data_IF_164625821507
#
_entry.id   IF_164625821507
#
_cell.length_a   1.000
_cell.length_b   1.000
_cell.length_c   1.000
_cell.angle_alpha   90.00
_cell.angle_beta   90.00
_cell.angle_gamma   90.00
#
_symmetry.space_group_name_H-M   'P 1'
#
loop_
_entity.id
_entity.type
_entity.pdbx_description
1 polymer ?
#
# COMPACT_ATOMS: atom_id res chain seq x y z
N UNK A 1 11.49 32.81 30.70
CA UNK A 1 11.59 33.73 29.14
C UNK A 1 11.20 32.63 28.31
N UNK A 2 10.38 32.46 27.88
CA UNK A 2 9.90 31.23 26.94
C UNK A 2 9.72 32.25 25.69
N UNK A 3 10.89 32.04 24.64
CA UNK A 3 10.74 32.76 23.24
C UNK A 3 9.96 31.80 22.69
N UNK A 4 8.76 32.93 22.36
CA UNK A 4 7.95 32.60 20.92
C UNK A 4 8.43 32.40 20.26
N UNK A 5 8.36 31.07 19.29
CA UNK A 5 8.90 31.00 17.95
C UNK A 5 8.39 31.62 17.16
N UNK A 6 8.75 32.79 16.54
CA UNK A 6 7.65 33.44 15.34
C UNK A 6 6.97 32.14 14.59
N UNK A 7 5.91 32.33 14.31
CA UNK A 7 5.34 31.04 13.37
C UNK A 7 6.10 30.90 12.27
N UNK A 8 6.58 29.36 12.31
CA UNK A 8 6.92 29.75 10.72
C UNK A 8 6.31 29.77 9.46
N UNK A 9 5.80 30.61 8.80
CA UNK A 9 4.69 30.56 7.39
C UNK A 9 4.46 29.43 6.83
N UNK A 10 3.46 28.82 6.90
CA UNK A 10 3.64 27.50 6.38
C UNK A 10 2.80 27.92 4.89
N UNK A 11 3.29 28.51 3.69
CA UNK A 11 2.46 28.06 2.13
C UNK A 11 1.78 26.96 1.91
N UNK A 12 1.00 27.33 0.85
CA UNK A 12 0.56 26.02 0.29
C UNK A 12 1.55 25.63 -0.56
N UNK A 13 1.92 24.21 -0.82
CA UNK A 13 2.59 23.30 -1.86
C UNK A 13 1.80 22.61 -2.72
N UNK A 14 2.80 22.83 -3.90
CA UNK A 14 1.92 22.01 -5.24
C UNK A 14 2.61 20.39 -4.79
N UNK A 15 1.13 19.54 -4.71
CA UNK A 15 1.94 18.15 -4.90
C UNK A 15 1.80 17.68 -5.87
N UNK A 16 2.84 16.90 -6.73
CA UNK A 16 2.45 16.14 -7.68
C UNK A 16 2.05 14.42 -7.55
N UNK A 17 1.12 14.24 -7.34
CA UNK A 17 0.99 12.92 -6.87
C UNK A 17 0.87 11.64 -8.47
N UNK A 18 1.85 10.34 -8.13
CA UNK A 18 2.18 9.64 -9.14
C UNK A 18 1.41 8.77 -9.14
N UNK A 19 0.24 8.73 -9.47
CA UNK A 19 -0.98 7.26 -9.33
C UNK A 19 -2.08 7.68 -8.40
N UNK A 20 -3.29 7.60 -9.29
CA UNK A 20 -4.17 8.45 -9.26
C UNK A 20 -5.61 7.05 -8.70
N UNK A 21 -5.04 6.50 -8.05
CA UNK A 21 -6.05 5.43 -7.66
C UNK A 21 -7.29 5.74 -5.97
N UNK A 22 -7.60 4.54 -5.58
CA UNK A 22 -8.18 4.95 -4.53
C UNK A 22 -7.23 5.78 -3.15
N UNK A 23 -5.96 5.08 -3.04
CA UNK A 23 -5.26 5.63 -2.27
C UNK A 23 -5.21 7.23 -2.00
N UNK A 24 -4.60 7.24 -3.18
CA UNK A 24 -4.68 8.63 -4.16
C UNK A 24 -5.36 9.92 -3.88
N UNK A 25 -7.00 9.13 -4.13
CA UNK A 25 -8.01 10.06 -3.66
C UNK A 25 -8.08 10.75 -2.39
N UNK A 26 -8.16 9.27 -1.74
CA UNK A 26 -8.38 9.79 0.10
C UNK A 26 -7.00 10.67 0.38
N UNK A 27 -5.75 10.41 -0.06
CA UNK A 27 -4.74 11.26 0.02
C UNK A 27 -5.33 12.39 -0.74
N UNK A 28 -5.48 12.95 -1.52
CA UNK A 28 -6.00 14.25 -2.49
C UNK A 28 -6.53 15.21 -1.63
N UNK A 29 -7.65 14.16 -0.68
CA UNK A 29 -9.04 15.13 -0.06
C UNK A 29 -7.79 14.93 1.73
N UNK A 30 -7.35 14.51 2.18
CA UNK A 30 -6.60 14.77 2.91
C UNK A 30 -5.63 15.67 2.84
N UNK A 31 -5.11 16.01 1.75
CA UNK A 31 -4.03 17.31 1.74
C UNK A 31 -4.90 18.18 1.86
N UNK A 32 -6.01 18.63 0.49
CA UNK A 32 -6.80 19.76 0.63
C UNK A 32 -7.25 20.40 1.61
N UNK A 33 -7.69 18.97 2.69
CA UNK A 33 -8.19 19.68 4.39
C UNK A 33 -6.65 20.53 4.65
N UNK A 34 -5.60 20.47 4.48
CA UNK A 34 -5.01 21.09 4.97
C UNK A 34 -4.09 22.29 3.95
N UNK A 35 -5.09 23.00 2.99
CA UNK A 35 -4.83 23.76 2.02
C UNK A 35 -4.02 23.76 1.10
N UNK A 36 -3.36 22.20 -0.03
CA UNK A 36 -2.37 22.20 -0.31
C UNK A 36 -2.96 22.08 -1.76
N UNK A 37 -2.37 22.24 -2.82
CA UNK A 37 -2.67 22.10 -4.53
C UNK A 37 -2.16 20.54 -4.91
N UNK A 38 -3.17 20.10 -5.25
CA UNK A 38 -2.78 18.63 -6.01
C UNK A 38 -3.14 18.68 -7.35
N UNK A 39 -1.94 17.95 -7.54
CA UNK A 39 -2.14 17.37 -9.29
C UNK A 39 -1.68 15.98 -9.53
N UNK A 40 -3.26 15.51 -9.86
CA UNK A 40 -3.05 14.32 -9.92
C UNK A 40 -2.76 13.15 -11.28
N UNK A 41 -1.63 12.50 -11.01
CA UNK A 41 -1.27 12.05 -12.41
C UNK A 41 -1.45 10.41 -12.60
N UNK A 42 -2.29 10.10 -13.49
CA UNK A 42 -1.98 8.26 -14.16
C UNK A 42 -1.75 8.00 -15.40
N UNK A 43 -1.93 6.97 -16.10
CA UNK A 43 -1.81 6.51 -17.32
C UNK A 43 -3.42 6.22 -18.07
N UNK A 44 -4.44 6.36 -17.28
CA UNK A 44 -5.39 6.64 -17.91
C UNK A 44 -6.22 8.01 -17.11
N UNK A 45 -7.85 8.42 -18.19
CA UNK A 45 -8.31 9.53 -17.72
C UNK A 45 -9.38 8.86 -16.42
N UNK A 46 -9.85 10.27 -15.99
CA UNK A 46 -10.89 9.84 -14.70
C UNK A 46 -10.76 8.87 -13.67
N UNK A 47 -9.36 8.87 -13.48
CA UNK A 47 -8.57 8.00 -12.07
C UNK A 47 -9.32 8.34 -10.73
N UNK A 48 -9.81 7.79 -9.94
CA UNK A 48 -10.26 8.63 -8.70
C UNK A 48 -9.63 9.18 -7.71
N UNK A 49 -8.52 9.60 -7.89
CA UNK A 49 -7.84 10.68 -7.37
C UNK A 49 -7.76 11.74 -8.41
N UNK A 50 -7.96 12.33 -9.67
CA UNK A 50 -8.74 13.46 -10.89
C UNK A 50 -9.90 13.68 -10.47
N UNK A 51 -10.91 12.91 -10.04
CA UNK A 51 -12.22 13.47 -9.66
C UNK A 51 -12.11 14.10 -8.51
N UNK A 52 -11.25 14.68 -7.70
CA UNK A 52 -11.16 15.52 -6.52
C UNK A 52 -9.74 16.56 -6.39
N UNK A 53 -9.12 16.22 -7.47
CA UNK A 53 -7.63 17.00 -7.40
C UNK A 53 -7.97 18.31 -8.16
N UNK A 54 -6.98 19.06 -7.97
CA UNK A 54 -7.18 20.82 -8.33
C UNK A 54 -6.94 20.68 -9.93
N UNK A 55 -5.62 19.36 -10.14
CA UNK A 55 -5.31 19.92 -11.55
C UNK A 55 -5.39 18.32 -12.03
N UNK A 56 -4.88 17.77 -13.16
CA UNK A 56 -4.69 16.50 -13.34
C UNK A 56 -3.53 16.24 -14.66
N UNK A 57 -3.12 15.12 -15.00
CA UNK A 57 -2.67 14.63 -16.12
C UNK A 57 -2.14 13.72 -16.13
N UNK A 58 -2.79 13.20 -17.71
CA UNK A 58 -2.75 11.68 -18.16
C UNK A 58 -1.19 11.49 -18.73
N UNK A 59 -0.80 10.10 -18.23
CA UNK A 59 0.53 9.83 -19.18
C UNK A 59 1.13 8.66 -19.02
N UNK A 60 1.90 7.90 -19.31
CA UNK A 60 2.90 6.70 -18.50
C UNK A 60 3.73 7.14 -17.61
N UNK A 61 3.68 7.10 -16.72
CA UNK A 61 5.09 7.95 -15.59
C UNK A 61 6.09 6.73 -15.51
N UNK A 62 5.82 5.77 -16.47
CA UNK A 62 7.31 4.82 -16.76
C UNK A 62 8.40 5.71 -17.96
N UNK A 63 7.69 6.39 -18.99
CA UNK A 63 8.17 7.26 -19.86
C UNK A 63 8.74 8.74 -19.27
N UNK A 64 10.36 8.58 -18.69
CA UNK A 64 10.95 9.29 -18.43
C UNK A 64 10.94 11.22 -18.59
N UNK A 65 10.49 10.82 -20.11
CA UNK A 65 10.32 12.47 -20.75
C UNK A 65 8.92 13.06 -20.74
N UNK A 66 8.33 12.32 -20.44
CA UNK A 66 6.83 12.47 -20.00
C UNK A 66 6.70 13.22 -18.79
N UNK A 67 7.00 12.41 -17.59
CA UNK A 67 7.31 12.60 -16.09
C UNK A 67 8.40 14.12 -16.46
N UNK A 68 8.92 14.32 -16.96
CA UNK A 68 10.17 15.43 -17.09
C UNK A 68 9.38 16.62 -17.27
N UNK A 69 8.74 16.42 -18.63
CA UNK A 69 7.87 17.52 -19.15
C UNK A 69 6.64 17.86 -17.80
N UNK A 70 6.17 17.05 -17.29
CA UNK A 70 4.90 17.43 -16.30
C UNK A 70 5.41 17.94 -15.04
N UNK A 71 6.63 17.40 -14.65
CA UNK A 71 7.52 18.42 -13.68
C UNK A 71 7.53 19.63 -13.95
N UNK A 72 8.20 19.97 -15.05
CA UNK A 72 8.48 20.96 -15.64
C UNK A 72 7.75 22.04 -16.01
N UNK A 73 6.61 21.67 -16.30
CA UNK A 73 5.26 22.25 -16.21
C UNK A 73 5.01 22.94 -15.00
N UNK A 74 4.24 22.08 -13.97
CA UNK A 74 3.84 22.10 -12.57
C UNK A 74 4.66 22.50 -11.51
N UNK A 75 6.04 22.25 -11.29
CA UNK A 75 7.20 22.78 -10.72
C UNK A 75 6.58 22.25 -9.30
N UNK A 76 6.25 21.15 -8.94
CA UNK A 76 6.30 20.97 -8.02
C UNK A 76 7.17 20.94 -6.35
N UNK A 77 6.22 21.15 -5.66
CA UNK A 77 7.16 21.49 -4.73
C UNK A 77 7.59 19.85 -3.49
N UNK A 78 6.52 18.94 -3.99
CA UNK A 78 6.58 17.85 -3.38
C UNK A 78 6.13 16.81 -4.56
N UNK A 79 6.83 15.58 -4.46
CA UNK A 79 5.98 14.72 -5.39
C UNK A 79 6.02 13.16 -4.55
N UNK A 80 4.81 12.81 -4.12
CA UNK A 80 4.00 11.40 -3.93
C UNK A 80 3.96 10.75 -4.68
N UNK A 81 4.26 9.50 -4.43
CA UNK A 81 4.00 8.00 -5.16
C UNK A 81 2.86 6.93 -4.40
N UNK A 82 2.29 6.56 -5.31
CA UNK A 82 0.88 5.82 -4.87
C UNK A 82 0.98 4.43 -5.62
N UNK A 83 2.06 4.54 -6.61
CA UNK A 83 1.85 3.65 -7.18
C UNK A 83 3.25 3.01 -7.78
N UNK A 84 4.35 1.63 -7.87
CA UNK A 84 5.02 1.55 -8.05
C UNK A 84 6.00 1.46 -9.60
N UNK A 85 4.46 1.81 -10.64
CA UNK A 85 4.86 1.79 -11.78
C UNK A 85 5.33 3.11 -12.23
N UNK A 86 6.75 3.89 -12.02
CA UNK A 86 6.72 4.89 -12.17
C UNK A 86 8.49 4.85 -12.95
N UNK A 87 9.50 5.62 -13.58
CA UNK A 87 10.49 5.71 -13.89
C UNK A 87 11.28 6.50 -12.38
N UNK A 88 11.55 5.61 -11.64
CA UNK A 88 12.03 6.48 -10.42
C UNK A 88 13.43 6.74 -10.06
N UNK A 89 14.08 6.58 -11.21
CA UNK A 89 16.05 7.05 -11.35
C UNK A 89 15.56 8.72 -11.50
N UNK A 90 14.47 9.39 -12.45
CA UNK A 90 14.06 10.26 -12.12
C UNK A 90 13.42 11.28 -10.80
N UNK A 91 13.13 10.69 -9.94
CA UNK A 91 12.94 11.00 -8.50
C UNK A 91 14.39 11.36 -8.27
N UNK A 92 15.41 11.33 -7.76
CA UNK A 92 16.37 11.12 -7.20
C UNK A 92 17.33 12.78 -7.97
N UNK A 93 16.86 12.80 -9.15
CA UNK A 93 17.38 14.22 -10.21
C UNK A 93 16.26 15.42 -9.66
N UNK A 94 15.40 15.48 -9.33
CA UNK A 94 14.14 16.08 -8.79
C UNK A 94 14.58 16.39 -7.44
N UNK A 95 15.00 15.41 -6.27
CA UNK A 95 15.46 15.50 -5.30
C UNK A 95 16.62 16.61 -5.24
N UNK A 96 17.55 16.45 -6.03
CA UNK A 96 18.55 17.27 -6.11
C UNK A 96 18.63 18.23 -6.36
N UNK A 97 17.24 18.96 -7.87
CA UNK A 97 17.02 20.23 -8.14
C UNK A 97 15.92 20.68 -6.86
N UNK A 98 15.82 20.02 -5.52
CA UNK A 98 15.30 20.67 -4.57
C UNK A 98 13.87 20.59 -4.38
N UNK A 99 13.08 19.43 -5.24
CA UNK A 99 11.83 19.16 -4.94
C UNK A 99 11.91 17.77 -3.92
N UNK A 100 10.89 18.02 -3.07
CA UNK A 100 10.87 17.21 -1.72
C UNK A 100 10.18 15.62 -2.27
N UNK A 101 11.01 14.80 -2.48
CA UNK A 101 10.31 13.40 -2.61
C UNK A 101 9.64 12.20 -1.40
N UNK A 102 8.08 12.37 -1.26
CA UNK A 102 8.20 11.75 0.04
C UNK A 102 7.98 10.16 0.11
N UNK A 103 8.07 9.42 0.72
CA UNK A 103 9.04 9.69 1.66
C UNK A 103 10.81 9.75 1.42
N UNK A 104 11.36 9.41 0.41
CA UNK A 104 12.61 9.41 -0.63
C UNK A 104 12.36 8.96 -1.88
N UNK A 105 13.39 9.84 -2.80
CA UNK A 105 13.37 8.83 -4.44
C UNK A 105 14.36 6.93 -3.70
N UNK A 106 14.71 7.45 -2.79
CA UNK A 106 15.57 5.98 -2.54
C UNK A 106 14.63 4.85 -2.37
N UNK A 107 13.33 5.12 -1.37
CA UNK A 107 12.56 4.79 -0.77
C UNK A 107 11.41 3.95 -2.02
N UNK A 108 11.32 5.23 -2.76
CA UNK A 108 10.14 4.88 -4.12
C UNK A 108 11.29 3.59 -4.99
N UNK A 109 12.60 4.01 -5.10
CA UNK A 109 13.14 2.77 -5.72
C UNK A 109 13.54 1.49 -5.42
N UNK A 110 14.03 1.85 -3.89
CA UNK A 110 13.88 0.10 -3.54
C UNK A 110 12.87 -0.64 -4.05
N UNK A 111 11.61 0.04 -3.10
CA UNK A 111 10.49 -1.00 -3.65
C UNK A 111 9.69 -1.03 -4.53
N UNK A 112 10.22 -0.34 -5.70
CA UNK A 112 9.98 -0.96 -7.01
C UNK A 112 10.74 -1.89 -7.08
N UNK A 113 12.06 -2.61 -6.76
CA UNK A 113 12.68 -3.48 -7.26
C UNK A 113 12.48 -4.39 -5.64
N UNK A 114 11.70 -5.24 -5.68
CA UNK A 114 12.06 -6.50 -4.87
C UNK A 114 13.46 -7.31 -4.51
N UNK A 115 13.91 -7.44 -5.26
CA UNK A 115 15.21 -7.98 -5.31
C UNK A 115 16.20 -6.83 -4.38
N UNK A 116 15.79 -5.83 -4.55
CA UNK A 116 16.59 -4.33 -3.83
C UNK A 116 16.03 -4.26 -2.36
N UNK A 117 14.59 -4.63 -1.99
CA UNK A 117 14.33 -4.20 -0.67
C UNK A 117 14.56 -5.42 0.08
N UNK A 118 14.39 -7.36 -0.63
CA UNK A 118 14.55 -7.98 0.18
C UNK A 118 16.31 -8.24 0.72
N UNK A 119 17.05 -7.96 -0.22
CA UNK A 119 18.39 -7.85 -0.03
C UNK A 119 18.48 -6.73 1.05
N UNK A 120 18.33 -5.36 0.67
CA UNK A 120 18.68 -4.48 2.08
C UNK A 120 18.00 -5.22 3.50
N UNK A 121 16.59 -5.71 3.38
CA UNK A 121 16.07 -6.61 4.55
C UNK A 121 16.60 -7.45 5.35
N UNK A 122 17.33 -8.47 4.36
CA UNK A 122 17.60 -9.82 5.11
C UNK A 122 19.36 -9.44 4.89
N UNK A 123 20.06 -8.88 4.12
CA UNK A 123 21.46 -9.39 4.11
C UNK A 123 22.41 -8.00 4.55
N UNK A 124 21.57 -6.77 4.65
CA UNK A 124 22.15 -5.03 5.37
C UNK A 124 21.81 -5.08 6.39
N UNK A 125 20.76 -5.68 6.64
CA UNK A 125 20.21 -5.25 8.06
C UNK A 125 19.52 -6.35 8.80
N UNK A 126 20.02 -7.75 8.43
CA UNK A 126 20.10 -8.69 8.96
C UNK A 126 18.51 -9.19 9.41
N UNK A 127 17.49 -8.73 9.01
CA UNK A 127 15.79 -8.67 9.44
C UNK A 127 15.53 -10.17 9.22
N UNK A 128 14.42 -10.99 10.00
CA UNK A 128 14.10 -12.35 9.90
C UNK A 128 13.25 -12.11 8.48
N UNK A 129 13.39 -12.73 7.33
CA UNK A 129 12.86 -12.95 6.34
C UNK A 129 12.41 -14.43 5.62
N UNK A 130 11.50 -14.82 5.08
CA UNK A 130 11.54 -16.18 4.30
C UNK A 130 12.90 -16.09 3.68
N UNK A 131 13.45 -17.35 3.89
CA UNK A 131 14.57 -17.56 2.60
C UNK A 131 14.09 -17.92 1.54
N UNK A 132 15.23 -16.84 0.67
CA UNK A 132 15.19 -16.53 -0.77
C UNK A 132 16.34 -17.07 -1.59
N UNK A 133 16.14 -17.33 -2.86
CA UNK A 133 17.06 -17.32 -4.00
C UNK A 133 16.10 -16.90 -5.30
N UNK A 134 17.07 -16.37 -6.14
CA UNK A 134 16.70 -15.33 -7.46
C UNK A 134 17.12 -16.45 -9.00
N UNK A 135 16.45 -16.89 -9.67
CA UNK A 135 16.49 -17.50 -10.93
C UNK A 135 16.15 -16.76 -12.00
N UNK A 136 16.80 -16.46 -13.17
CA UNK A 136 16.52 -16.07 -14.23
C UNK A 136 16.22 -17.28 -15.51
N UNK A 137 16.14 -18.67 -14.98
CA UNK A 137 16.12 -20.29 -15.79
C UNK A 137 15.79 -20.80 -14.90
N UNK A 138 15.16 -21.94 -15.53
CA UNK A 138 13.91 -22.84 -15.64
C UNK A 138 15.10 -23.38 -14.57
N UNK A 139 16.46 -24.08 -14.87
CA UNK A 139 17.12 -24.82 -13.82
C UNK A 139 17.37 -24.41 -13.06
N UNK A 140 18.04 -22.72 -12.40
CA UNK A 140 18.44 -21.95 -11.38
C UNK A 140 16.80 -22.26 -10.64
N UNK A 141 15.71 -22.22 -10.61
CA UNK A 141 14.53 -22.10 -9.84
C UNK A 141 14.34 -23.56 -9.67
N UNK A 142 14.70 -24.40 -10.09
CA UNK A 142 14.74 -26.07 -9.88
C UNK A 142 15.61 -26.07 -8.48
N UNK A 143 16.86 -25.90 -8.70
CA UNK A 143 17.93 -25.87 -7.68
C UNK A 143 17.60 -25.19 -7.07
N UNK A 144 16.96 -23.62 -6.57
CA UNK A 144 16.60 -22.92 -5.72
C UNK A 144 15.51 -23.97 -5.03
N UNK A 145 14.01 -24.22 -5.74
CA UNK A 145 13.53 -24.51 -5.00
C UNK A 145 13.61 -25.49 -4.30
N UNK A 146 14.38 -27.17 -5.10
CA UNK A 146 14.68 -27.74 -4.41
C UNK A 146 15.48 -27.72 -3.01
N UNK A 147 16.08 -26.24 -3.08
CA UNK A 147 17.29 -25.98 -1.66
C UNK A 147 16.24 -25.55 -0.69
N UNK A 148 14.81 -24.85 -0.89
CA UNK A 148 14.77 -24.43 -0.07
C UNK A 148 13.20 -25.25 0.81
N UNK A 149 13.35 -26.64 -0.52
CA UNK A 149 12.01 -27.42 0.07
C UNK A 149 10.62 -26.96 -0.45
N UNK A 150 9.70 -27.72 -0.14
CA UNK A 150 8.19 -27.93 -0.68
C UNK A 150 7.30 -27.67 0.66
N UNK A 151 6.54 -26.90 0.33
CA UNK A 151 6.10 -26.22 -0.46
C UNK A 151 7.00 -24.51 -0.59
N UNK A 152 7.27 -24.29 -1.44
CA UNK A 152 7.59 -22.52 -1.98
C UNK A 152 6.73 -22.02 -2.61
N UNK A 153 6.93 -20.67 -2.40
CA UNK A 153 6.09 -19.67 -3.51
C UNK A 153 7.42 -19.19 -4.93
N UNK A 154 6.76 -19.05 -5.95
CA UNK A 154 7.68 -18.11 -6.52
C UNK A 154 7.05 -16.98 -6.94
N UNK A 155 7.59 -15.79 -7.21
CA UNK A 155 6.89 -14.57 -7.35
C UNK A 155 8.23 -14.20 -9.02
N UNK A 156 7.29 -13.25 -9.69
CA UNK A 156 8.32 -12.13 -10.61
C UNK A 156 8.91 -11.26 -9.52
N UNK A 157 9.66 -10.28 -9.80
CA UNK A 157 10.70 -9.28 -8.99
C UNK A 157 9.89 -8.20 -9.29
N UNK A 158 9.00 -7.84 -10.53
CA UNK A 158 8.42 -6.87 -10.58
C UNK A 158 7.04 -7.15 -11.02
N UNK A 159 5.62 -6.96 -10.40
CA UNK A 159 4.45 -7.48 -10.23
C UNK A 159 3.48 -6.63 -9.01
N UNK A 160 2.25 -6.77 -9.17
CA UNK A 160 1.80 -6.07 -7.90
C UNK A 160 0.58 -7.05 -7.77
N UNK A 161 -0.44 -7.27 -7.04
CA UNK A 161 -1.32 -7.40 -6.76
C UNK A 161 -1.24 -9.20 -7.06
N UNK A 162 -0.32 -10.04 -6.57
CA UNK A 162 -0.02 -11.18 -7.08
C UNK A 162 0.36 -12.06 -7.70
N UNK A 163 0.11 -11.32 -9.00
CA UNK A 163 0.10 -11.90 -10.40
C UNK A 163 1.80 -12.24 -10.50
N UNK A 164 1.50 -13.39 -11.88
CA UNK A 164 3.11 -14.23 -11.53
C UNK A 164 3.09 -15.01 -10.45
N UNK A 165 2.33 -14.55 -9.12
CA UNK A 165 2.47 -15.55 -7.71
C UNK A 165 2.09 -16.90 -8.33
N UNK A 166 2.86 -18.08 -7.76
CA UNK A 166 2.47 -19.62 -8.00
C UNK A 166 3.10 -20.26 -6.29
N UNK A 167 2.21 -20.91 -5.62
CA UNK A 167 2.57 -21.82 -4.63
C UNK A 167 3.26 -22.99 -5.42
N UNK A 168 4.28 -23.27 -4.85
CA UNK A 168 4.82 -24.67 -5.89
C UNK A 168 4.67 -25.64 -4.58
N UNK A 169 4.04 -26.83 -4.84
CA UNK A 169 3.77 -27.91 -3.93
C UNK A 169 4.82 -28.81 -3.70
N UNK A 170 5.62 -29.20 -4.99
CA UNK A 170 6.43 -30.24 -5.46
C UNK A 170 6.75 -29.66 -6.47
N UNK A 171 8.21 -30.45 -6.84
CA UNK A 171 8.78 -30.56 -8.37
C UNK A 171 8.35 -30.28 -9.42
N UNK A 172 7.21 -31.21 -9.69
CA UNK A 172 6.42 -30.78 -10.71
C UNK A 172 5.39 -29.69 -11.21
N UNK A 173 5.97 -28.98 -10.27
CA UNK A 173 5.02 -27.83 -10.70
C UNK A 173 5.82 -26.34 -10.66
N UNK A 174 7.10 -26.95 -10.70
CA UNK A 174 8.37 -25.67 -11.03
C UNK A 174 8.48 -25.10 -12.29
N UNK A 175 7.58 -26.05 -13.15
CA UNK A 175 7.87 -25.59 -14.59
C UNK A 175 6.83 -24.72 -15.01
N UNK A 176 5.42 -25.03 -14.56
CA UNK A 176 4.20 -24.14 -14.49
C UNK A 176 4.46 -22.80 -13.96
N UNK A 177 5.13 -22.41 -12.91
CA UNK A 177 5.60 -21.45 -12.26
C UNK A 177 6.42 -20.73 -12.61
N UNK A 178 7.54 -21.38 -13.15
CA UNK A 178 8.44 -20.30 -14.13
C UNK A 178 7.64 -19.60 -15.15
N UNK A 179 6.81 -20.50 -16.15
CA UNK A 179 6.62 -19.76 -17.20
C UNK A 179 5.28 -18.74 -16.78
N UNK A 180 3.96 -19.30 -16.03
CA UNK A 180 3.64 -17.74 -14.90
C UNK A 180 4.31 -17.07 -14.89
N UNK A 181 5.26 -17.12 -14.01
CA UNK A 181 6.10 -16.10 -13.64
C UNK A 181 6.40 -15.50 -14.34
N UNK A 182 7.65 -15.65 -15.60
CA UNK A 182 7.83 -14.77 -16.86
C UNK A 182 7.04 -14.22 -17.41
N UNK A 183 5.60 -14.61 -17.18
CA UNK A 183 4.58 -14.19 -18.34
C UNK A 183 4.11 -12.92 -17.27
N UNK A 184 4.24 -12.96 -16.11
CA UNK A 184 3.75 -12.17 -15.45
C UNK A 184 5.00 -10.93 -14.64
N UNK A 185 5.58 -11.32 -15.31
CA UNK A 185 7.11 -10.06 -14.94
C UNK A 185 6.79 -8.80 -16.40
N UNK A 186 6.79 -7.49 -15.32
CA UNK A 186 6.82 -5.99 -15.88
C UNK A 186 7.94 -5.77 -15.96
N UNK A 187 8.93 -4.71 -16.48
CA UNK A 187 9.86 -4.56 -17.29
C UNK A 187 10.80 -5.34 -17.68
N UNK A 188 11.85 -4.44 -18.04
CA UNK A 188 13.03 -5.30 -19.16
C UNK A 188 13.44 -6.48 -18.23
N UNK A 189 13.94 -6.64 -17.30
CA UNK A 189 14.67 -7.82 -16.08
C UNK A 189 13.54 -8.98 -15.73
N UNK A 190 13.55 -10.26 -16.26
CA UNK A 190 12.94 -11.27 -16.57
C UNK A 190 13.46 -12.15 -15.24
N UNK A 191 13.42 -11.75 -13.90
CA UNK A 191 14.18 -12.45 -12.69
C UNK A 191 12.62 -13.05 -11.63
N UNK A 192 13.20 -14.27 -11.53
CA UNK A 192 11.81 -14.81 -10.49
C UNK A 192 12.93 -14.91 -8.81
N UNK A 193 11.92 -14.55 -7.87
CA UNK A 193 11.84 -14.97 -6.46
C UNK A 193 11.57 -16.39 -6.29
N UNK A 194 12.37 -16.95 -5.76
CA UNK A 194 11.82 -18.42 -5.20
C UNK A 194 11.89 -18.01 -3.86
N UNK A 195 10.74 -18.14 -2.01
CA UNK A 195 10.84 -17.98 -1.10
C UNK A 195 10.06 -19.25 -0.50
N UNK A 196 10.74 -19.68 0.35
CA UNK A 196 10.41 -20.16 1.88
C UNK A 196 9.02 -19.65 2.22
N UNK A 197 7.93 -20.92 1.78
CA UNK A 197 6.51 -20.61 2.19
C UNK A 197 6.66 -20.66 3.99
N UNK A 198 6.31 -19.53 4.42
CA UNK A 198 5.89 -19.22 6.07
C UNK A 198 4.79 -19.73 6.57
N UNK A 199 4.65 -20.98 6.84
CA UNK A 199 3.77 -21.23 8.34
C UNK A 199 3.22 -20.01 9.19
N UNK A 200 2.53 -19.25 8.98
CA UNK A 200 2.42 -18.02 9.93
C UNK A 200 0.71 -18.46 10.38
N UNK A 201 0.69 -17.55 11.81
CA UNK A 201 -0.55 -17.94 12.47
C UNK A 201 -1.37 -16.82 12.33
N UNK A 202 -1.09 -15.42 11.93
CA UNK A 202 -1.56 -14.54 11.17
C UNK A 202 -0.54 -13.36 9.99
N UNK A 203 -1.44 -12.34 9.68
CA UNK A 203 -0.70 -11.35 8.86
C UNK A 203 -1.28 -10.27 9.59
N UNK A 204 0.12 -9.03 9.80
CA UNK A 204 -0.35 -8.02 10.02
C UNK A 204 0.33 -6.62 8.79
N UNK A 205 -0.10 -5.65 8.97
CA UNK A 205 0.08 -4.06 8.17
C UNK A 205 0.59 -3.56 9.74
N UNK A 206 1.87 -2.91 9.69
CA UNK A 206 2.18 -1.96 10.57
C UNK A 206 2.82 -0.59 9.82
N UNK A 207 1.63 0.34 9.95
CA UNK A 207 1.29 1.56 9.42
C UNK A 207 2.66 2.16 10.21
N UNK A 208 4.11 2.90 9.70
CA UNK A 208 4.96 3.48 10.67
C UNK A 208 4.84 4.53 9.96
N UNK A 209 5.32 5.67 11.10
CA UNK A 209 5.30 7.06 10.16
C UNK A 209 6.90 7.30 10.85
N UNK A 210 7.76 7.69 9.89
CA UNK A 210 9.18 8.80 9.81
C UNK A 210 8.65 10.39 9.74
N UNK A 211 9.71 10.97 10.70
CA UNK A 211 8.95 12.39 10.47
C UNK A 211 10.79 13.35 10.26
N UNK A 212 10.79 14.74 9.73
CA UNK A 212 12.01 15.04 9.34
C UNK A 212 12.78 15.62 10.91
N UNK A 213 11.97 15.70 11.75
CA UNK A 213 12.17 16.12 12.83
C UNK A 213 11.27 15.67 13.99
N UNK A 214 11.55 14.52 14.73
CA UNK A 214 10.73 13.76 15.34
C UNK A 214 11.05 12.11 15.96
N UNK A 215 10.48 11.44 16.64
CA UNK A 215 10.23 10.22 16.76
C UNK A 215 9.95 9.38 15.10
N UNK A 216 10.17 7.90 15.13
CA UNK A 216 9.16 7.19 14.21
C UNK A 216 7.99 6.75 15.47
N UNK A 217 7.18 6.99 14.96
CA UNK A 217 5.36 6.49 14.87
C UNK A 217 4.90 5.44 14.51
N UNK A 218 4.56 4.60 15.59
CA UNK A 218 3.95 3.22 15.07
C UNK A 218 2.38 3.82 15.16
N UNK A 219 1.64 3.01 14.32
CA UNK A 219 0.21 2.86 13.88
C UNK A 219 0.04 1.85 15.32
N UNK A 220 -1.59 1.44 15.94
CA UNK A 220 -1.94 0.27 16.57
C UNK A 220 -1.79 -0.77 15.13
N UNK A 221 -1.16 -2.24 15.29
CA UNK A 221 -1.67 -3.21 14.02
C UNK A 221 -2.46 -3.64 13.76
N UNK A 222 -2.33 -3.65 12.27
CA UNK A 222 -3.38 -3.74 11.33
C UNK A 222 -3.44 -5.51 10.70
N UNK A 223 -4.21 -6.15 11.52
CA UNK A 223 -4.70 -7.67 10.74
C UNK A 223 -5.26 -7.58 9.51
N UNK A 224 -4.86 -8.57 8.51
CA UNK A 224 -5.43 -8.32 7.17
C UNK A 224 -5.98 -9.70 6.51
N UNK A 225 -6.96 -10.22 5.66
CA UNK A 225 -6.90 -11.20 4.87
C UNK A 225 -6.90 -10.97 3.67
N UNK A 226 -5.93 -11.53 2.77
CA UNK A 226 -5.99 -12.30 1.37
C UNK A 226 -5.98 -12.87 0.97
N UNK A 227 -6.50 -13.08 -0.47
CA UNK A 227 -7.21 -14.36 -1.14
C UNK A 227 -6.08 -14.19 -2.65
N UNK A 228 -5.85 -14.87 -2.88
CA UNK A 228 -5.09 -14.67 -3.92
C UNK A 228 -3.84 -13.80 -4.06
N UNK A 229 -3.56 -13.14 -3.39
CA UNK A 229 -3.04 -11.90 -2.99
C UNK A 229 -3.29 -10.51 -3.09
N UNK A 230 -4.73 -11.06 -3.07
CA UNK A 230 -5.60 -9.68 -3.28
C UNK A 230 -6.18 -9.30 -1.56
N UNK A 231 -5.97 -8.06 -1.04
CA UNK A 231 -7.05 -7.94 0.05
C UNK A 231 -8.20 -7.76 0.15
N UNK A 232 -8.88 -8.19 1.36
CA UNK A 232 -10.27 -9.14 1.36
C UNK A 232 -10.91 -8.07 2.60
N UNK A 233 -10.31 -8.37 3.49
CA UNK A 233 -10.78 -6.98 4.40
C UNK A 233 -9.38 -6.87 5.59
N UNK A 234 -9.65 -5.96 6.24
CA UNK A 234 -8.54 -5.38 7.53
C UNK A 234 -9.52 -5.18 8.89
N UNK A 235 -8.76 -5.07 9.71
CA UNK A 235 -9.14 -4.80 10.97
C UNK A 235 -8.02 -4.37 12.30
N UNK A 236 -8.25 -3.37 13.12
CA UNK A 236 -7.36 -2.89 13.98
C UNK A 236 -8.18 -2.28 15.22
N UNK A 237 -7.28 -2.13 16.29
CA UNK A 237 -6.17 -3.14 16.32
C UNK A 237 -6.46 -4.78 16.28
N UNK A 238 -5.19 -5.43 16.08
CA UNK A 238 -4.98 -6.76 16.08
C UNK A 238 -4.38 -6.80 17.83
N UNK A 239 -4.65 -8.26 18.65
CA UNK A 239 -4.41 -8.44 19.73
C UNK A 239 -3.00 -9.20 19.40
N UNK A 240 -1.63 -9.04 19.95
CA UNK A 240 -0.93 -9.74 19.87
C UNK A 240 0.41 -9.60 20.83
N UNK A 241 0.79 -10.35 20.91
CA UNK A 241 2.29 -10.97 22.28
C UNK A 241 2.29 -9.56 22.00
N UNK A 242 3.10 -8.65 23.32
CA UNK A 242 4.22 -7.53 23.36
C UNK A 242 5.53 -7.52 23.11
N UNK A 243 5.97 -9.24 22.71
CA UNK A 243 7.03 -9.29 22.50
C UNK A 243 7.05 -9.29 21.19
N UNK A 244 6.17 -9.76 20.42
CA UNK A 244 5.72 -9.67 18.25
C UNK A 244 5.68 -8.50 18.07
N UNK A 245 5.21 -7.60 18.81
CA UNK A 245 4.98 -5.86 18.63
C UNK A 245 6.30 -5.31 18.98
N UNK A 246 6.83 -5.45 19.60
CA UNK A 246 8.30 -5.09 19.85
C UNK A 246 9.24 -5.45 18.68
N UNK A 247 9.40 -6.48 18.88
CA UNK A 247 10.22 -6.65 16.83
C UNK A 247 9.36 -6.66 16.25
N UNK A 248 8.26 -6.42 15.58
CA UNK A 248 8.09 -5.80 14.63
C UNK A 248 8.31 -4.61 14.42
N UNK A 249 7.99 -3.52 15.17
CA UNK A 249 8.14 -2.22 15.76
C UNK A 249 9.82 -1.81 15.43
N UNK A 250 11.03 -2.62 16.00
CA UNK A 250 12.06 -2.26 15.53
C UNK A 250 12.29 -2.86 14.14
N UNK A 251 12.25 -3.85 13.47
CA UNK A 251 12.13 -4.43 11.97
C UNK A 251 11.74 -3.14 11.26
N UNK A 252 10.65 -2.29 11.26
CA UNK A 252 10.09 -1.36 10.46
C UNK A 252 11.11 -0.36 10.81
N UNK A 253 11.33 -0.02 12.02
CA UNK A 253 12.31 1.10 12.50
C UNK A 253 13.31 1.17 11.17
N UNK A 254 14.21 -0.14 11.34
CA UNK A 254 15.58 -0.81 10.77
C UNK A 254 15.47 -0.31 9.10
N UNK A 255 14.25 -0.56 9.02
CA UNK A 255 14.23 -0.45 7.47
C UNK A 255 13.80 0.79 6.86
N UNK A 256 12.55 1.53 7.44
CA UNK A 256 12.19 2.66 7.26
C UNK A 256 13.48 4.13 7.63
N UNK A 257 14.12 3.24 8.34
CA UNK A 257 15.86 4.42 8.65
C UNK A 257 16.90 4.32 7.51
N UNK A 258 16.80 3.01 6.84
CA UNK A 258 17.54 2.66 5.89
C UNK A 258 17.62 3.09 4.69
N UNK A 259 15.88 3.14 4.48
CA UNK A 259 15.38 3.93 3.40
C UNK A 259 15.05 5.33 3.30
N UNK A 260 15.45 5.92 4.34
CA UNK A 260 15.04 7.60 4.61
C UNK A 260 14.18 7.72 4.47
N UNK A 261 14.09 9.48 4.46
CA UNK A 261 12.83 10.28 4.55
C UNK A 261 11.89 10.32 5.82
N UNK A 262 10.74 11.55 5.07
CA UNK A 262 9.67 11.29 6.39
C UNK A 262 8.76 10.85 4.94
N UNK A 263 7.81 9.85 5.48
CA UNK A 263 6.37 9.83 5.49
C UNK A 263 5.77 8.77 6.06
N UNK A 264 4.73 8.24 5.36
CA UNK A 264 3.95 6.67 6.17
C UNK A 264 4.49 5.64 5.64
N UNK A 265 4.84 4.44 5.72
CA UNK A 265 5.12 3.47 5.41
C UNK A 265 4.32 2.12 5.76
N UNK A 266 3.79 1.40 4.84
CA UNK A 266 2.89 -0.17 5.26
C UNK A 266 4.03 -1.51 5.53
N UNK A 267 4.05 -1.42 6.07
CA UNK A 267 5.34 -2.57 6.48
C UNK A 267 4.31 -3.82 7.05
N UNK A 268 5.24 -4.93 6.29
CA UNK A 268 4.14 -6.40 6.64
C UNK A 268 4.74 -7.41 6.80
N UNK A 269 4.00 -8.11 7.71
CA UNK A 269 4.84 -8.88 8.61
C UNK A 269 3.84 -10.26 8.73
N UNK A 270 4.56 -11.66 8.39
CA UNK A 270 4.17 -12.36 8.73
C UNK A 270 4.53 -12.94 10.17
N UNK A 271 3.27 -13.32 11.43
CA UNK A 271 3.22 -13.79 12.73
C UNK A 271 3.29 -15.23 12.40
N UNK A 272 4.15 -15.93 13.44
CA UNK A 272 4.20 -17.08 13.89
C UNK A 272 4.24 -17.09 15.53
N UNK A 273 3.33 -17.49 16.16
CA UNK A 273 3.48 -17.72 17.46
C UNK A 273 5.00 -18.29 18.33
N UNK A 274 5.17 -19.85 17.26
CA UNK A 274 5.97 -20.44 17.55
C UNK A 274 7.37 -19.95 17.01
N UNK A 275 7.84 -18.90 15.98
CA UNK A 275 8.70 -19.27 15.69
C UNK A 275 9.00 -17.39 15.32
N UNK A 276 8.36 -16.17 15.93
CA UNK A 276 8.29 -14.83 15.59
C UNK A 276 8.32 -14.48 14.69
N UNK A 277 8.26 -13.10 14.59
CA UNK A 277 8.13 -12.28 13.49
C UNK A 277 9.20 -12.29 11.91
N UNK A 278 8.56 -12.22 10.99
CA UNK A 278 9.07 -12.47 9.49
C UNK A 278 8.54 -10.73 8.64
N UNK A 279 9.96 -10.37 8.53
CA UNK A 279 9.20 -9.39 7.50
C UNK A 279 8.90 -9.87 5.99
N UNK A 280 7.95 -9.17 5.79
CA UNK A 280 7.35 -9.70 4.34
C UNK A 280 7.43 -8.81 3.06
N UNK A 281 7.46 -7.68 3.44
CA UNK A 281 6.56 -6.48 1.90
C UNK A 281 7.05 -5.30 2.71
N UNK A 282 7.34 -4.00 1.99
CA UNK A 282 7.35 -2.70 2.25
C UNK A 282 6.54 -1.85 1.59
N UNK A 283 5.52 -1.08 1.80
CA UNK A 283 5.28 0.11 0.44
C UNK A 283 5.35 1.23 1.19
N UNK A 284 6.47 2.61 0.52
CA UNK A 284 6.54 3.98 1.07
C UNK A 284 5.25 4.48 1.14
N UNK A 285 4.39 4.59 1.48
CA UNK A 285 2.98 5.14 0.92
C UNK A 285 1.88 4.68 2.09
N UNK A 286 0.84 5.04 1.77
CA UNK A 286 -0.57 4.69 2.38
C UNK A 286 -0.67 3.37 1.86
N UNK A 287 -1.10 2.48 2.52
CA UNK A 287 -1.95 0.67 2.36
C UNK A 287 -2.78 0.67 2.32
N UNK A 288 -3.15 -0.30 1.75
CA UNK A 288 -4.80 -0.45 1.24
C UNK A 288 -5.29 -0.90 2.51
N UNK A 289 -4.80 -1.97 3.22
CA UNK A 289 -4.80 -2.74 4.48
C UNK A 289 -5.60 -1.27 5.31
N UNK A 290 -5.04 -0.19 5.18
CA UNK A 290 -5.44 1.11 6.16
C UNK A 290 -6.03 1.80 5.97
N UNK A 291 -7.15 1.36 4.68
CA UNK A 291 -8.13 1.73 4.98
C UNK A 291 -9.47 1.79 6.13
N UNK A 292 -9.14 0.56 6.79
CA UNK A 292 -9.37 0.74 8.05
C UNK A 292 -9.81 1.55 8.62
N UNK A 293 -8.57 2.85 9.21
CA UNK A 293 -8.06 3.82 9.65
C UNK A 293 -9.07 4.87 9.59
N UNK A 294 -9.66 5.00 7.99
CA UNK A 294 -11.17 5.70 7.98
C UNK A 294 -11.91 5.83 8.99
N UNK A 295 -12.32 4.20 9.45
CA UNK A 295 -13.65 4.18 10.88
C UNK A 295 -13.23 4.96 11.72
N UNK A 296 -12.11 5.34 11.88
CA UNK A 296 -11.55 6.51 13.27
C UNK A 296 -11.16 5.31 14.36
N UNK A 297 -10.65 4.17 14.22
CA UNK A 297 -9.84 3.55 14.65
C UNK A 297 -8.61 4.34 15.58
N UNK A 298 -8.17 5.44 14.81
CA UNK A 298 -7.48 6.49 15.44
C UNK A 298 -7.19 7.97 15.29
N UNK A 299 -6.39 8.88 16.14
CA UNK A 299 -6.45 10.03 16.15
C UNK A 299 -6.66 10.59 14.35
N UNK A 300 -5.40 10.02 13.85
CA UNK A 300 -5.35 10.41 12.16
C UNK A 300 -5.71 9.02 11.28
N UNK A 301 -5.98 9.12 11.06
CA UNK A 301 -6.27 8.21 9.25
C UNK A 301 -4.73 8.09 8.55
N UNK A 302 -4.47 7.26 8.18
CA UNK A 302 -3.45 6.58 7.36
C UNK A 302 -2.93 8.06 6.18
N UNK A 303 -3.48 8.41 5.12
CA UNK A 303 -3.50 9.77 4.81
C UNK A 303 -3.84 10.97 5.30
N UNK A 304 -3.64 11.36 6.06
CA UNK A 304 -3.58 12.54 7.14
C UNK A 304 -1.78 12.29 7.50
N UNK A 305 -1.65 11.22 7.94
CA UNK A 305 -0.19 11.09 8.03
C UNK A 305 0.83 10.92 7.63
N UNK A 306 0.34 10.34 6.47
CA UNK A 306 1.55 10.39 4.92
C UNK A 306 1.54 11.67 5.02
N UNK A 307 0.28 12.56 4.88
CA UNK A 307 0.36 14.14 4.36
C UNK A 307 0.96 14.97 5.24
N UNK A 308 0.65 14.48 6.43
CA UNK A 308 1.58 15.65 7.65
C UNK A 308 2.85 15.41 7.86
N UNK A 309 3.84 13.74 7.69
CA UNK A 309 4.71 13.82 6.94
C UNK A 309 5.74 14.16 5.98
N UNK A 310 4.82 13.86 5.04
CA UNK A 310 5.53 14.88 3.73
C UNK A 310 5.34 15.99 3.80
N UNK A 311 4.95 16.55 4.54
CA UNK A 311 5.02 18.52 4.37
C UNK A 311 5.45 18.91 5.40
N UNK A 312 5.92 18.03 6.33
CA UNK A 312 7.22 18.40 7.86
C UNK A 312 5.91 18.80 8.84
N UNK A 313 4.85 18.21 8.05
CA UNK A 313 4.48 18.74 10.02
C UNK A 313 4.16 17.73 11.04
N UNK A 314 4.29 18.51 12.19
CA UNK A 314 4.70 17.52 13.34
C UNK A 314 3.45 16.62 13.69
N UNK A 315 3.44 15.62 14.55
CA UNK A 315 2.74 14.65 14.90
C UNK A 315 3.12 13.94 15.91
N UNK A 316 2.66 14.89 17.07
CA UNK A 316 2.79 14.44 18.41
C UNK A 316 3.05 13.03 18.70
N UNK A 317 1.88 12.27 18.52
CA UNK A 317 1.59 10.57 18.45
C UNK A 317 0.42 10.54 17.92
N UNK A 318 0.17 8.88 17.65
CA UNK A 318 -0.55 8.08 17.20
C UNK A 318 -1.27 7.47 18.11
N UNK A 319 -2.76 7.74 18.62
CA UNK A 319 -3.42 7.59 19.54
C UNK A 319 -4.71 6.54 19.05
N UNK A 320 -5.00 5.19 19.72
CA UNK A 320 -6.40 4.15 19.54
C UNK A 320 -7.20 4.92 20.07
N UNK A 321 -8.19 5.35 19.31
CA UNK A 321 -9.82 5.87 19.88
C UNK A 321 -10.69 4.59 19.99
N UNK A 322 -10.65 4.06 19.19
CA UNK A 322 -11.87 2.46 19.09
C UNK A 322 -11.09 1.45 18.35
N UNK A 323 -12.28 0.20 18.09
CA UNK A 323 -11.54 -0.56 16.79
C UNK A 323 -12.17 -0.65 16.07
N UNK A 324 -12.32 -1.34 14.64
CA UNK A 324 -12.83 -1.19 13.35
C UNK A 324 -12.72 -2.22 12.34
N UNK A 325 -13.30 -2.22 11.22
CA UNK A 325 -12.92 -3.47 10.41
C UNK A 325 -13.48 -2.63 8.54
N UNK A 326 -12.59 -3.60 7.94
CA UNK A 326 -13.24 -2.93 6.79
C UNK A 326 -13.28 -3.77 5.64
N UNK A 327 -13.71 -3.98 5.20
CA UNK A 327 -14.43 -5.25 3.47
C UNK A 327 -14.67 -4.04 2.55
N UNK A 328 -14.07 -5.05 1.44
CA UNK A 328 -13.94 -4.58 0.16
C UNK A 328 -15.28 -5.07 -0.69
N UNK A 329 -15.66 -4.12 -1.56
CA UNK A 329 -16.33 -4.13 -2.68
C UNK A 329 -15.83 -4.72 -3.56
N UNK A 330 -16.02 -5.71 -4.82
CA UNK A 330 -15.26 -6.35 -5.58
C UNK A 330 -16.35 -6.13 -7.05
N UNK A 331 -15.88 -5.92 -8.41
CA UNK A 331 -16.94 -5.86 -9.24
C UNK A 331 -16.54 -7.97 -9.38
N UNK A 332 -17.58 -8.02 -10.44
CA UNK A 332 -17.89 -9.39 -11.12
C UNK A 332 -17.18 -9.57 -12.81
N UNK A 333 -17.82 -8.72 -12.81
CA UNK A 333 -17.47 -8.32 -14.56
C UNK A 333 -16.58 -7.43 -15.21
N UNK A 334 -15.93 -7.91 -16.47
CA UNK A 334 -15.54 -6.20 -16.91
C UNK A 334 -16.19 -5.63 -17.59
N UNK A 335 -15.90 -4.47 -17.66
CA UNK A 335 -16.47 -3.41 -18.49
C UNK A 335 -15.48 -2.29 -18.47
N UNK A 336 -16.06 -1.16 -19.94
CA UNK A 336 -14.86 -0.20 -20.39
C UNK A 336 -15.86 0.66 -19.72
N UNK A 337 -17.14 1.06 -19.18
CA UNK A 337 -17.74 1.97 -19.16
C UNK A 337 -17.79 2.28 -17.28
N UNK A 338 -18.18 3.26 -16.72
CA UNK A 338 -18.43 3.54 -15.56
C UNK A 338 -19.57 2.37 -14.80
N UNK A 339 -18.90 2.03 -13.96
CA UNK A 339 -19.77 0.88 -13.50
C UNK A 339 -21.05 1.97 -12.80
N UNK A 340 -22.17 1.30 -12.64
CA UNK A 340 -23.20 1.54 -11.58
C UNK A 340 -23.59 0.68 -10.33
N UNK A 341 -24.02 1.32 -8.82
CA UNK A 341 -24.26 0.48 -7.26
C UNK A 341 -25.25 0.59 -7.33
N UNK A 342 -25.73 -0.91 -6.81
CA UNK A 342 -27.22 -1.20 -6.24
C UNK A 342 -26.86 -1.24 -4.78
N UNK A 343 -27.28 -1.27 -4.01
CA UNK A 343 -27.68 -1.48 -2.34
C UNK A 343 -26.67 -0.80 -1.55
N UNK A 344 -26.35 0.27 -2.33
CA UNK A 344 -25.80 1.20 -1.37
C UNK A 344 -26.70 1.76 0.21
N UNK A 345 -27.79 1.62 0.15
CA UNK A 345 -29.01 2.48 1.30
C UNK A 345 -28.69 1.23 2.19
N UNK A 346 -28.48 0.26 1.74
CA UNK A 346 -28.02 -1.60 2.88
C UNK A 346 -26.85 -1.23 3.80
N UNK A 347 -26.12 -0.16 3.01
CA UNK A 347 -25.10 0.00 4.15
C UNK A 347 -24.94 1.09 5.02
N UNK A 348 -26.18 2.01 5.45
CA UNK A 348 -26.28 2.87 5.78
C UNK A 348 -26.63 2.46 7.20
N UNK A 349 -26.00 2.04 8.53
CA UNK A 349 -26.10 1.32 9.48
C UNK A 349 -25.76 2.36 10.12
N UNK A 350 -25.72 2.15 11.67
CA UNK A 350 -25.18 3.18 13.26
C UNK A 350 -23.57 2.68 13.13
N UNK A 351 -22.54 2.87 12.57
CA UNK A 351 -20.93 2.70 13.42
C UNK A 351 -20.64 2.62 11.60
N UNK A 352 -21.10 2.30 10.58
CA UNK A 352 -20.46 2.20 9.35
C UNK A 352 -20.72 3.13 8.27
N UNK A 353 -19.47 3.22 7.35
CA UNK A 353 -19.56 4.31 6.48
C UNK A 353 -19.08 3.37 5.00
N UNK A 354 -19.49 4.19 3.93
CA UNK A 354 -19.02 3.52 2.73
C UNK A 354 -18.05 4.41 1.85
N UNK A 355 -17.44 3.56 1.07
CA UNK A 355 -15.86 4.07 -0.01
C UNK A 355 -16.32 3.66 -1.29
N UNK A 356 -16.64 4.50 -2.15
CA UNK A 356 -16.88 3.91 -3.44
C UNK A 356 -15.61 4.91 -4.41
N UNK A 357 -14.76 4.04 -4.93
CA UNK A 357 -13.51 4.42 -5.22
C UNK A 357 -13.63 5.29 -6.69
N UNK A 358 -14.50 4.98 -7.26
CA UNK A 358 -15.19 5.81 -8.51
C UNK A 358 -14.44 5.34 -9.57
N UNK A 359 -13.56 4.38 -10.02
CA UNK A 359 -12.75 3.52 -10.80
C UNK A 359 -13.77 3.80 -12.51
N UNK A 360 -13.15 4.05 -13.34
CA UNK A 360 -14.14 3.94 -14.67
C UNK A 360 -14.35 3.11 -15.22
N UNK A 361 -13.79 1.92 -14.96
CA UNK A 361 -13.77 0.71 -15.55
C UNK A 361 -13.78 -0.50 -14.38
N UNK A 362 -14.09 -2.12 -15.15
CA UNK A 362 -14.20 -2.75 -14.03
C UNK A 362 -13.89 -3.95 -14.66
N UNK A 363 -13.52 -5.03 -14.00
CA UNK A 363 -12.67 -6.27 -14.37
C UNK A 363 -13.23 -7.00 -12.96
N UNK A 364 -13.28 -8.55 -12.98
CA UNK A 364 -13.47 -9.72 -11.77
C UNK A 364 -12.17 -9.24 -11.29
N UNK A 365 -12.91 -9.40 -10.18
CA UNK A 365 -12.06 -9.09 -8.25
C UNK A 365 -11.69 -7.29 -8.52
N UNK A 366 -11.80 -6.79 -9.29
CA UNK A 366 -11.32 -5.11 -9.56
C UNK A 366 -11.82 -4.70 -7.89
N UNK A 367 -11.39 -4.46 -7.43
CA UNK A 367 -11.93 -3.63 -5.87
C UNK A 367 -13.04 -2.41 -6.34
N UNK A 368 -13.39 -2.07 -5.98
CA UNK A 368 -15.02 -0.95 -6.09
C UNK A 368 -14.89 -0.01 -5.41
N UNK A 369 -14.69 -0.33 -4.04
CA UNK A 369 -15.09 0.16 -2.64
C UNK A 369 -14.75 -1.16 -1.63
N UNK A 370 -14.76 0.46 -0.60
CA UNK A 370 -14.66 -0.36 0.83
C UNK A 370 -15.89 -0.03 1.38
N UNK A 371 -16.34 -0.84 2.82
CA UNK A 371 -17.39 -0.27 3.63
C UNK A 371 -16.21 -0.62 5.60
N UNK A 372 -16.51 0.34 5.84
CA UNK A 372 -15.94 0.69 6.90
C UNK A 372 -16.98 0.30 8.40
N UNK A 373 -16.43 0.03 9.34
CA UNK A 373 -17.21 -0.18 10.48
C UNK A 373 -17.11 0.37 11.73
N UNK A 374 -17.05 0.81 12.75
CA UNK A 374 -16.19 1.28 13.81
C UNK A 374 -16.62 0.48 15.04
N UNK A 375 -16.32 0.25 16.19
CA UNK A 375 -17.24 -0.15 17.47
C UNK A 375 -16.15 0.09 18.46
N UNK A 376 -16.76 0.20 19.75
CA UNK A 376 -16.03 0.75 20.77
C UNK A 376 -14.75 -0.60 21.21
N UNK A 377 -13.75 -0.39 22.13
CA UNK A 377 -13.10 -1.33 22.49
C UNK A 377 -12.84 -2.49 23.29
N UNK A 378 -14.23 -2.68 23.74
CA UNK A 378 -14.90 -3.53 24.21
C UNK A 378 -15.94 -4.37 24.09
N UNK A 379 -16.11 -3.97 22.17
CA UNK A 379 -16.97 -4.93 21.67
C UNK A 379 -15.88 -5.93 21.18
N UNK A 380 -16.53 -7.10 20.56
CA UNK A 380 -16.18 -8.48 19.69
C UNK A 380 -15.55 -7.79 18.26
N UNK A 381 -14.13 -7.82 17.85
CA UNK A 381 -14.06 -7.04 17.10
C UNK A 381 -14.61 -8.59 16.01
N UNK A 382 -14.60 -9.70 15.91
CA UNK A 382 -15.40 -10.82 14.72
C UNK A 382 -16.58 -10.06 14.38
N UNK A 383 -17.46 -9.40 15.42
CA UNK A 383 -18.90 -9.15 15.34
C UNK A 383 -18.74 -8.13 14.49
N UNK A 384 -17.75 -6.61 14.40
CA UNK A 384 -17.42 -5.94 13.54
C UNK A 384 -16.66 -6.18 12.57
N UNK A 385 -15.78 -7.30 12.16
CA UNK A 385 -15.68 -7.25 11.18
C UNK A 385 -16.81 -8.20 10.06
N UNK A 386 -17.48 -9.16 10.73
CA UNK A 386 -18.60 -9.86 9.70
C UNK A 386 -19.77 -8.93 10.17
N UNK A 387 -19.93 -7.56 10.20
CA UNK A 387 -21.05 -6.82 10.09
C UNK A 387 -20.17 -5.94 8.88
N UNK A 388 -19.10 -6.16 8.80
CA UNK A 388 -18.38 -4.96 7.79
C UNK A 388 -18.49 -5.93 6.15
N UNK A 389 -18.34 -7.41 6.58
CA UNK A 389 -18.39 -7.74 5.07
C UNK A 389 -19.53 -8.48 5.25
N UNK A 390 -21.01 -8.59 5.84
CA UNK A 390 -22.29 -8.25 5.60
C UNK A 390 -22.76 -7.15 4.69
N UNK A 391 -22.57 -5.89 5.30
CA UNK A 391 -22.80 -4.83 4.56
C UNK A 391 -22.00 -4.05 3.10
N UNK A 392 -21.01 -5.06 3.20
CA UNK A 392 -20.14 -5.03 1.73
C UNK A 392 -20.50 -6.05 0.55
N UNK A 393 -21.36 -6.94 0.96
CA UNK A 393 -21.80 -8.29 0.28
C UNK A 393 -23.57 -7.43 0.08
N UNK A 394 -23.67 -6.05 0.34
CA UNK A 394 -25.20 -5.34 0.16
C UNK A 394 -24.75 -5.08 -1.18
N UNK A 395 -23.68 -4.68 -1.82
CA UNK A 395 -22.93 -3.22 -2.52
C UNK A 395 -22.87 -4.23 -4.04
N UNK A 396 -23.81 -4.04 -4.81
CA UNK A 396 -23.99 -4.92 -6.30
C UNK A 396 -22.99 -3.87 -6.98
N UNK A 397 -21.99 -4.47 -7.63
CA UNK A 397 -21.33 -3.57 -9.12
C UNK A 397 -21.96 -4.10 -10.24
N UNK A 398 -22.60 -2.73 -11.19
CA UNK A 398 -23.32 -3.26 -12.44
C UNK A 398 -22.39 -2.55 -13.15
N UNK A 399 -22.77 -3.47 -14.33
CA UNK A 399 -22.07 -3.22 -15.75
C UNK A 399 -22.98 -2.50 -16.39
N UNK A 400 -23.00 -1.61 -17.41
CA UNK A 400 -23.98 -1.54 -18.41
C UNK A 400 -24.17 -2.03 -19.52
N UNK A 401 -25.05 -3.48 -19.34
CA UNK A 401 -25.43 -3.80 -20.83
C UNK A 401 -25.35 -2.96 -21.88
N UNK A 402 -24.99 -3.54 -23.37
CA UNK A 402 -25.20 -2.78 -24.02
C UNK A 402 -26.48 -2.31 -25.04
N UNK A 403 -27.45 -2.74 -24.18
CA UNK A 403 -28.87 -2.82 -24.66
C UNK A 403 -29.88 -1.37 -23.65
N UNK A 404 -29.11 -0.54 -22.70
CA UNK A 404 -29.70 0.22 -22.05
C UNK A 404 -29.37 1.99 -21.90
#
# INVERSE_FOLDING_TARGET
KQRHKIPTLFYMKKILLLGSGELGKEFTIAAQRLGQHIIACDNYPGAPAMQVADEFEVFSMLDGDALDAVVAKHKPDVIISEIEAIRTERLYDYEKQGVRVAPSARAVNFTMNRKAIRDLAAKDLGLKTAKYFYATTLEELQKAADSIGYPCIVKPLMSSSGKGQTLVKGREDVAGAFDYGMAGSRGDVKELIVEEFIQFDYEITLLTVTQDNGNTLFCPPIGHVQKGGDYQESFQPVVMSSAHLKEAQRMAKAITEALTGAGLWGVEFFISEKNGVYFSELSPRPHDTGMVTLAGTQNFNEFELHCRAALGLPIPLVKTLRQGASAVILAKDASNTPPLYKGLELTCEEDADLRIFGKPTTRPNRRMGVVVVSGEMTENLDDIRNKAKRLAGYVEVVTATSND
#
